data_IF_771271239515
#
_entry.id   IF_771271239515
#
_cell.length_a   1.000
_cell.length_b   1.000
_cell.length_c   1.000
_cell.angle_alpha   90.00
_cell.angle_beta   90.00
_cell.angle_gamma   90.00
#
_symmetry.space_group_name_H-M   'P 1'
#
loop_
_entity.id
_entity.type
_entity.pdbx_description
1 polymer ?
#
# COMPACT_ATOMS: atom_id res chain seq x y z
N UNK A 1 -24.49 -3.46 -5.21
CA UNK A 1 -23.72 -4.47 -4.30
C UNK A 1 -22.18 -4.64 -5.02
N UNK A 2 -21.40 -4.03 -3.70
CA UNK A 2 -20.12 -4.88 -3.50
C UNK A 2 -20.06 -6.17 -3.44
N UNK A 3 -19.13 -6.66 -4.43
CA UNK A 3 -19.18 -8.14 -3.81
C UNK A 3 -17.71 -8.50 -3.61
N UNK A 4 -17.21 -7.84 -2.45
CA UNK A 4 -15.66 -8.17 -1.75
C UNK A 4 -14.54 -8.22 -2.70
N UNK A 5 -13.66 -8.90 -2.05
CA UNK A 5 -12.32 -8.96 -2.76
C UNK A 5 -12.59 -9.67 -4.18
N UNK A 6 -11.45 -9.96 -5.02
CA UNK A 6 -11.34 -10.93 -6.12
C UNK A 6 -10.09 -11.84 -5.52
N UNK A 7 -10.57 -13.16 -5.78
CA UNK A 7 -9.58 -14.35 -5.20
C UNK A 7 -8.03 -14.25 -5.73
N UNK A 8 -7.93 -13.58 -6.71
CA UNK A 8 -6.72 -12.54 -7.40
C UNK A 8 -5.67 -11.68 -6.09
N UNK A 9 -6.45 -11.23 -5.07
CA UNK A 9 -6.07 -10.24 -3.71
C UNK A 9 -5.32 -11.37 -2.98
N UNK A 10 -6.40 -12.22 -2.49
CA UNK A 10 -6.12 -13.31 -2.14
C UNK A 10 -4.64 -14.01 -2.09
N UNK A 11 -4.48 -14.56 -3.61
CA UNK A 11 -3.45 -14.78 -3.55
C UNK A 11 -2.04 -13.94 -3.76
N UNK A 12 -2.49 -12.80 -4.29
CA UNK A 12 -0.80 -11.86 -4.00
C UNK A 12 -0.50 -11.50 -2.82
N UNK A 13 -1.53 -11.45 -2.01
CA UNK A 13 -1.21 -11.08 0.03
C UNK A 13 -0.88 -12.36 -0.18
N UNK A 14 -0.54 -13.57 -0.10
CA UNK A 14 -0.35 -14.74 0.66
C UNK A 14 1.24 -15.34 -0.49
N UNK A 15 1.56 -14.69 -1.72
CA UNK A 15 2.87 -14.45 -2.19
C UNK A 15 3.93 -13.38 -1.82
N UNK A 16 2.94 -12.22 -0.92
CA UNK A 16 3.87 -11.40 -0.20
C UNK A 16 4.26 -12.08 1.14
N UNK A 17 3.48 -13.18 1.88
CA UNK A 17 3.76 -13.35 3.05
C UNK A 17 4.92 -14.69 2.72
N UNK A 18 4.78 -15.08 1.14
CA UNK A 18 5.76 -16.59 0.94
C UNK A 18 7.74 -15.57 0.68
N UNK A 19 7.04 -14.31 -0.12
CA UNK A 19 8.26 -13.87 0.25
C UNK A 19 9.07 -13.53 1.52
N UNK A 20 8.29 -12.70 1.94
CA UNK A 20 8.56 -12.15 3.46
C UNK A 20 9.39 -13.55 4.16
N UNK A 21 9.13 -14.70 3.76
CA UNK A 21 9.38 -16.08 4.57
C UNK A 21 10.76 -16.42 4.22
N UNK A 22 10.90 -16.31 2.58
CA UNK A 22 11.70 -16.85 1.64
C UNK A 22 12.74 -16.18 1.79
N UNK A 23 12.45 -14.39 1.84
CA UNK A 23 13.98 -13.48 2.31
C UNK A 23 14.91 -13.64 3.92
N UNK A 24 13.34 -14.31 4.97
CA UNK A 24 14.34 -14.39 6.22
C UNK A 24 13.68 -12.86 7.30
N UNK A 25 12.82 -12.28 6.28
CA UNK A 25 12.22 -10.96 6.90
C UNK A 25 11.67 -11.44 8.28
N UNK A 26 11.53 -10.67 9.14
CA UNK A 26 10.76 -10.50 10.52
C UNK A 26 8.89 -10.09 10.45
N UNK A 27 8.88 -9.60 9.09
CA UNK A 27 7.45 -9.33 8.70
C UNK A 27 7.14 -9.26 7.55
N UNK A 28 5.73 -9.18 6.61
CA UNK A 28 5.61 -8.54 5.53
C UNK A 28 5.38 -7.53 5.66
N UNK A 29 6.40 -6.61 5.04
CA UNK A 29 5.86 -5.41 4.78
C UNK A 29 5.78 -4.74 3.21
N UNK A 30 5.51 -3.43 2.68
CA UNK A 30 5.16 -3.28 1.54
C UNK A 30 6.03 -3.91 0.42
N UNK A 31 7.66 -3.90 0.73
CA UNK A 31 8.23 -4.32 -0.66
C UNK A 31 7.81 -5.73 -0.63
N UNK A 32 7.33 -6.76 0.11
CA UNK A 32 6.69 -8.00 -0.52
C UNK A 32 5.56 -7.81 -1.22
N UNK A 33 4.89 -7.08 -0.98
CA UNK A 33 3.26 -7.03 -1.90
C UNK A 33 3.89 -6.24 -3.28
N UNK A 34 4.82 -5.48 -3.09
CA UNK A 34 5.19 -4.46 -4.81
C UNK A 34 5.99 -5.90 -5.26
N UNK A 35 7.05 -6.50 -4.73
CA UNK A 35 7.25 -7.88 -5.44
C UNK A 35 6.37 -8.80 -5.69
N UNK A 36 5.32 -9.51 -4.82
CA UNK A 36 4.21 -9.57 -5.72
C UNK A 36 3.29 -9.83 -6.35
N UNK A 37 3.60 -8.10 -6.51
CA UNK A 37 2.44 -7.84 -7.56
C UNK A 37 3.26 -7.53 -9.10
N UNK A 38 4.64 -7.67 -9.25
CA UNK A 38 5.37 -7.77 -10.58
C UNK A 38 4.93 -9.00 -11.43
N UNK A 39 4.52 -10.35 -10.55
CA UNK A 39 3.93 -11.39 -11.30
C UNK A 39 2.61 -10.81 -12.03
N UNK A 40 1.86 -9.56 -11.80
CA UNK A 40 1.08 -8.99 -12.19
C UNK A 40 0.54 -7.82 -12.80
N UNK A 41 0.16 -6.79 -11.95
CA UNK A 41 -0.01 -5.84 -12.75
C UNK A 41 0.94 -4.33 -12.72
N UNK A 42 2.37 -4.87 -11.81
CA UNK A 42 3.19 -4.44 -12.04
C UNK A 42 4.71 -4.90 -12.92
N UNK A 43 4.75 -5.40 -14.36
CA UNK A 43 5.56 -5.78 -15.04
C UNK A 43 6.53 -5.03 -15.11
N UNK A 44 7.60 -5.89 -15.29
CA UNK A 44 9.36 -5.08 -16.17
C UNK A 44 9.78 -4.31 -14.73
N UNK A 45 9.63 -3.97 -13.58
CA UNK A 45 10.26 -3.98 -12.26
C UNK A 45 11.44 -4.39 -12.29
N UNK A 46 12.53 -4.14 -12.90
CA UNK A 46 14.26 -4.62 -12.67
C UNK A 46 14.72 -4.72 -11.55
N UNK A 47 15.69 -5.65 -10.94
CA UNK A 47 16.27 -4.71 -9.69
C UNK A 47 15.36 -4.79 -8.23
N UNK A 48 14.23 -4.92 -8.79
CA UNK A 48 13.43 -4.43 -6.98
C UNK A 48 13.61 -5.80 -6.28
N UNK A 49 13.66 -7.03 -7.03
CA UNK A 49 13.99 -8.19 -5.76
C UNK A 49 15.44 -7.94 -4.87
N UNK A 50 16.54 -7.71 -5.51
CA UNK A 50 17.66 -7.39 -5.02
C UNK A 50 17.49 -5.97 -3.95
N UNK A 51 16.98 -5.06 -4.43
CA UNK A 51 16.51 -4.64 -3.66
C UNK A 51 15.50 -4.82 -1.84
N UNK A 52 15.01 -5.46 -2.27
CA UNK A 52 14.29 -6.10 -1.00
C UNK A 52 14.85 -6.82 -0.46
N UNK A 53 15.68 -7.52 -1.13
CA UNK A 53 16.97 -8.53 -0.21
C UNK A 53 17.74 -7.70 0.31
N UNK A 54 18.24 -6.05 0.09
CA UNK A 54 18.94 -5.06 1.22
C UNK A 54 18.08 -4.45 2.12
N UNK A 55 16.90 -4.53 1.78
CA UNK A 55 15.83 -4.20 2.99
C UNK A 55 15.92 -4.68 4.23
N UNK A 56 16.41 -5.68 4.30
CA UNK A 56 16.73 -6.76 5.17
C UNK A 56 18.09 -5.92 6.30
N UNK A 57 17.57 -6.19 7.70
CA UNK A 57 16.01 -7.21 7.79
C UNK A 57 15.06 -6.38 8.39
N UNK A 58 15.41 -4.97 8.31
CA UNK A 58 14.29 -3.48 8.83
C UNK A 58 13.32 -3.85 7.86
N UNK A 59 13.15 -3.92 6.68
CA UNK A 59 12.14 -3.93 5.58
C UNK A 59 12.39 -2.52 5.12
N UNK A 60 11.15 -1.94 3.68
CA UNK A 60 11.94 -0.95 3.27
C UNK A 60 10.83 0.45 3.94
N UNK A 61 10.13 -0.26 4.70
CA UNK A 61 9.11 1.40 5.04
C UNK A 61 10.28 1.82 6.09
N UNK A 62 10.80 0.90 6.82
CA UNK A 62 12.29 1.71 7.88
C UNK A 62 13.30 2.17 7.30
N UNK A 63 13.59 1.56 6.28
CA UNK A 63 15.04 2.14 5.22
C UNK A 63 14.16 3.43 4.76
N UNK A 64 13.31 4.00 4.49
CA UNK A 64 12.56 4.75 4.03
C UNK A 64 12.62 5.78 5.25
N UNK A 65 12.09 5.71 6.34
CA UNK A 65 11.92 6.08 7.71
C UNK A 65 13.56 6.48 8.23
N UNK A 66 14.28 6.06 7.95
CA UNK A 66 16.02 5.90 7.98
C UNK A 66 16.15 7.47 7.37
N UNK A 67 16.03 6.88 5.42
CA UNK A 67 16.50 7.93 4.58
C UNK A 67 16.17 9.25 5.06
N UNK A 68 14.37 9.47 5.35
CA UNK A 68 13.51 10.54 5.86
C UNK A 68 14.46 11.72 7.19
N UNK A 69 14.64 10.93 7.75
CA UNK A 69 15.34 11.24 9.11
C UNK A 69 17.19 11.46 9.27
N UNK A 70 17.69 11.03 8.26
CA UNK A 70 18.97 11.55 7.91
C UNK A 70 19.15 12.64 7.30
N UNK A 71 18.03 13.29 6.97
CA UNK A 71 18.24 14.64 6.20
C UNK A 71 18.03 15.83 7.38
N UNK A 72 17.55 15.22 8.70
CA UNK A 72 17.38 15.90 10.14
C UNK A 72 18.62 15.93 10.47
N UNK A 73 19.85 14.98 10.62
CA UNK A 73 21.04 14.85 11.12
C UNK A 73 20.45 13.56 11.73
N UNK A 74 19.41 12.88 12.29
CA UNK A 74 18.83 11.53 12.80
C UNK A 74 19.63 10.30 12.42
N UNK A 75 20.51 9.83 13.29
CA UNK A 75 21.18 8.15 12.49
C UNK A 75 20.37 6.98 13.62
N UNK A 76 18.91 7.01 12.84
CA UNK A 76 18.63 5.88 13.29
C UNK A 76 19.48 4.85 12.57
N UNK A 77 20.14 3.63 13.30
CA UNK A 77 21.17 2.56 13.51
C UNK A 77 19.91 1.26 13.19
N UNK A 78 20.44 0.13 13.05
CA UNK A 78 19.34 -1.45 13.60
C UNK A 78 18.31 -0.79 14.37
N UNK A 79 17.56 -0.89 13.90
CA UNK A 79 16.02 -0.86 14.48
C UNK A 79 15.57 -2.39 14.28
N UNK A 80 14.79 -3.08 15.60
CA UNK A 80 14.09 -4.22 15.53
C UNK A 80 12.79 -3.90 14.74
N UNK A 81 12.56 -5.10 13.51
CA UNK A 81 11.23 -4.64 13.01
C UNK A 81 9.83 -4.46 13.95
N UNK A 82 9.87 -4.82 15.09
CA UNK A 82 8.83 -4.74 15.91
C UNK A 82 8.41 -3.25 16.12
N UNK A 83 9.68 -2.28 16.35
CA UNK A 83 9.76 -1.01 16.61
C UNK A 83 9.29 -0.43 15.42
N UNK A 84 9.44 -0.67 14.35
CA UNK A 84 8.67 0.12 12.74
C UNK A 84 7.16 0.40 12.78
N UNK A 85 6.94 -0.52 13.23
CA UNK A 85 5.06 -0.42 13.70
C UNK A 85 4.75 0.30 15.11
N UNK A 86 4.46 1.79 14.37
CA UNK A 86 3.38 2.28 16.03
C UNK A 86 2.12 1.72 16.21
N UNK A 87 2.20 1.87 17.43
CA UNK A 87 0.86 1.21 18.31
C UNK A 87 0.33 1.96 17.74
N UNK A 88 -1.14 1.52 17.09
CA UNK A 88 -1.79 2.37 15.88
C UNK A 88 -2.78 3.15 17.16
N UNK A 89 -2.84 4.38 17.33
CA UNK A 89 -3.65 5.36 18.50
C UNK A 89 -5.45 4.83 18.50
N UNK A 90 -5.69 5.08 19.33
CA UNK A 90 -7.02 4.64 20.08
C UNK A 90 -8.19 3.88 19.30
N UNK A 91 -8.68 3.18 19.13
CA UNK A 91 -9.62 2.47 18.04
C UNK A 91 -10.53 3.75 18.01
N UNK A 92 -10.80 4.13 15.80
CA UNK A 92 -12.04 4.50 15.89
C UNK A 92 -13.34 3.95 16.44
N UNK A 93 -14.56 4.37 17.22
CA UNK A 93 -15.09 3.61 17.45
C UNK A 93 -16.32 2.61 16.73
N UNK A 94 -16.06 3.15 15.50
CA UNK A 94 -16.60 2.42 14.28
C UNK A 94 -15.43 2.56 13.18
N UNK A 95 -15.24 1.37 12.72
CA UNK A 95 -16.19 0.42 12.11
C UNK A 95 -15.62 -1.09 13.12
N UNK A 96 -16.90 -1.88 13.71
CA UNK A 96 -16.37 -3.14 14.30
C UNK A 96 -15.85 -4.26 13.65
N UNK A 97 -14.77 -4.77 14.45
CA UNK A 97 -13.56 -5.96 13.75
C UNK A 97 -12.20 -5.69 13.16
N UNK A 98 -12.24 -4.36 13.46
CA UNK A 98 -10.59 -3.95 12.54
C UNK A 98 -9.88 -4.11 13.77
N UNK A 99 -9.50 -4.39 14.89
CA UNK A 99 -8.98 -4.39 15.86
C UNK A 99 -9.17 -6.47 15.77
N UNK A 100 -9.93 -6.83 15.69
CA UNK A 100 -10.19 -8.17 15.65
C UNK A 100 -8.72 -8.94 14.18
N UNK A 101 -9.14 -7.84 13.15
CA UNK A 101 -8.39 -8.25 11.51
C UNK A 101 -6.85 -8.12 12.21
N UNK A 102 -6.46 -6.72 12.74
CA UNK A 102 -5.43 -6.67 13.57
C UNK A 102 -4.57 -7.58 13.84
N UNK A 103 -5.44 -8.23 15.11
CA UNK A 103 -4.52 -9.31 15.50
C UNK A 103 -4.55 -10.20 15.62
N UNK A 104 -5.57 -10.88 14.15
CA UNK A 104 -5.24 -12.07 13.41
C UNK A 104 -3.85 -11.31 12.19
N UNK A 105 -3.30 -10.65 11.63
CA UNK A 105 -2.56 -9.96 11.03
C UNK A 105 -1.03 -10.49 12.03
N UNK A 106 -1.25 -9.73 13.32
CA UNK A 106 -0.31 -9.99 13.85
C UNK A 106 0.13 -11.27 14.54
N UNK A 107 -0.83 -12.19 14.50
CA UNK A 107 -0.57 -13.79 14.56
C UNK A 107 0.09 -14.67 13.47
N UNK A 108 -0.11 -13.67 11.99
CA UNK A 108 0.20 -14.44 10.92
C UNK A 108 2.47 -14.70 11.05
N UNK A 109 2.68 -15.71 10.53
CA UNK A 109 4.02 -15.80 10.39
C UNK A 109 4.12 -15.99 9.05
N UNK A 110 5.66 -14.78 8.56
CA UNK A 110 5.41 -13.73 9.69
C UNK A 110 4.65 -12.75 9.67
N UNK A 111 4.14 -12.09 11.04
CA UNK A 111 3.09 -10.90 10.99
C UNK A 111 3.44 -9.68 10.07
N UNK A 112 1.64 -9.30 9.40
CA UNK A 112 1.46 -8.65 8.32
C UNK A 112 1.55 -6.78 9.18
N UNK A 113 2.86 -6.20 8.68
CA UNK A 113 3.06 -4.80 8.87
C UNK A 113 2.27 -3.68 8.62
N UNK A 114 1.82 -2.94 9.19
CA UNK A 114 0.76 -2.15 9.70
C UNK A 114 0.55 -1.21 8.02
N UNK A 115 1.83 -0.85 7.44
CA UNK A 115 2.16 -0.62 6.28
C UNK A 115 1.23 -1.17 5.11
N UNK A 116 1.08 -2.52 4.78
CA UNK A 116 0.66 -3.22 4.10
C UNK A 116 -0.80 -3.55 4.51
N UNK A 117 -1.29 -3.28 5.72
CA UNK A 117 -2.34 -3.51 6.13
C UNK A 117 -3.10 -2.06 5.78
N UNK A 118 -2.67 -0.68 5.85
CA UNK A 118 -2.88 0.61 5.09
C UNK A 118 -2.83 0.38 3.75
N UNK A 119 -2.24 0.45 3.05
CA UNK A 119 -2.24 -0.22 1.58
C UNK A 119 -3.52 -0.68 1.45
N UNK A 120 -3.74 -1.73 2.05
CA UNK A 120 -4.92 -3.29 1.91
C UNK A 120 -6.28 -2.32 2.38
N UNK A 121 -6.25 -1.86 3.27
CA UNK A 121 -7.54 -0.34 3.21
C UNK A 121 -8.09 0.43 2.35
N UNK A 122 -6.66 1.07 1.91
CA UNK A 122 -6.49 2.39 0.88
C UNK A 122 -7.36 1.74 -0.44
N UNK A 123 -6.31 0.56 -1.01
CA UNK A 123 -7.07 0.16 -2.03
C UNK A 123 -8.48 -0.13 -2.33
N UNK A 124 -9.08 -0.59 -0.96
CA UNK A 124 -10.05 -0.90 -0.75
C UNK A 124 -11.32 -0.01 -1.32
N UNK A 125 -10.67 1.05 -0.52
CA UNK A 125 -11.74 2.50 -0.49
C UNK A 125 -11.19 3.10 -1.87
N UNK A 126 -10.28 3.33 -2.28
CA UNK A 126 -9.99 3.36 -3.87
C UNK A 126 -11.24 2.98 -4.98
N UNK A 127 -11.33 1.47 -4.68
CA UNK A 127 -12.16 0.61 -5.19
C UNK A 127 -13.54 1.21 -5.45
N UNK A 128 -14.25 1.39 -4.20
CA UNK A 128 -15.13 1.86 -3.56
C UNK A 128 -15.28 3.54 -4.31
N UNK A 129 -14.31 4.18 -4.00
CA UNK A 129 -14.67 5.59 -4.75
C UNK A 129 -14.05 5.54 -5.93
N UNK A 130 -13.93 4.72 -6.71
CA UNK A 130 -14.16 4.34 -8.35
C UNK A 130 -15.59 3.59 -8.48
N UNK A 131 -16.21 3.52 -7.22
CA UNK A 131 -17.87 2.82 -7.82
C UNK A 131 -17.44 1.44 -8.47
N UNK A 132 -16.51 0.72 -8.14
CA UNK A 132 -16.12 -0.41 -8.82
C UNK A 132 -17.32 -1.72 -7.97
N UNK A 133 -17.33 -2.68 -8.45
CA UNK A 133 -18.11 -3.88 -7.98
C UNK A 133 -17.21 -4.49 -7.20
N UNK A 134 -15.79 -5.20 -7.20
CA UNK A 134 -14.92 -5.47 -6.35
C UNK A 134 -13.71 -5.08 -6.27
N UNK A 135 -12.97 -5.48 -4.88
CA UNK A 135 -11.48 -4.94 -4.95
C UNK A 135 -10.80 -6.12 -5.68
N UNK A 136 -9.74 -5.42 -6.67
CA UNK A 136 -8.93 -6.15 -7.08
C UNK A 136 -7.74 -5.78 -7.28
N UNK A 137 -6.68 -6.70 -7.54
CA UNK A 137 -5.05 -6.48 -7.46
C UNK A 137 -4.68 -5.01 -8.09
N UNK A 138 -5.33 -4.45 -9.33
CA UNK A 138 -4.84 -3.58 -9.86
C UNK A 138 -5.03 -2.28 -8.73
N UNK A 139 -6.37 -1.94 -7.97
CA UNK A 139 -5.98 -1.51 -6.25
C UNK A 139 -5.25 -1.16 -5.64
N UNK A 140 -4.99 -2.34 -5.30
CA UNK A 140 -3.75 -2.98 -4.81
C UNK A 140 -2.30 -2.22 -5.31
N UNK A 141 -2.03 -2.50 -6.59
CA UNK A 141 -0.94 -1.40 -6.73
C UNK A 141 -0.86 -0.17 -6.99
N UNK A 142 -2.06 0.54 -7.68
CA UNK A 142 -2.53 1.96 -7.48
C UNK A 142 -2.34 2.43 -5.86
N UNK A 143 -2.63 2.12 -5.46
CA UNK A 143 -3.02 2.38 -3.64
C UNK A 143 -1.13 2.35 -3.24
N UNK A 144 -0.68 1.17 -3.55
CA UNK A 144 0.90 1.05 -2.79
C UNK A 144 1.69 2.05 -3.34
N UNK A 145 1.80 2.20 -5.06
CA UNK A 145 2.43 2.94 -5.43
C UNK A 145 2.35 4.55 -5.18
N UNK A 146 1.20 4.66 -5.04
CA UNK A 146 0.24 6.14 -4.52
C UNK A 146 1.24 6.79 -3.03
N UNK A 147 0.66 5.96 -2.55
CA UNK A 147 0.92 6.23 -0.88
C UNK A 147 1.82 5.92 0.01
N UNK A 148 2.45 4.41 -0.36
CA UNK A 148 3.44 4.41 0.21
C UNK A 148 4.94 4.46 0.46
N UNK A 149 5.38 4.54 1.15
CA UNK A 149 6.88 5.30 1.19
C UNK A 149 7.98 4.06 0.93
N UNK A 150 7.42 3.04 1.70
CA UNK A 150 8.60 1.91 1.43
C UNK A 150 8.56 1.18 -0.01
N UNK A 151 7.47 1.35 -0.47
CA UNK A 151 6.95 1.06 -1.94
C UNK A 151 7.98 1.97 -3.11
N UNK A 152 7.63 3.66 -2.47
CA UNK A 152 8.58 4.70 -2.85
C UNK A 152 10.26 4.75 -2.88
N UNK A 153 10.34 4.23 -1.72
CA UNK A 153 12.20 3.81 -1.90
C UNK A 153 12.76 2.77 -2.33
N UNK A 154 11.86 1.51 -2.71
CA UNK A 154 11.95 0.45 -3.45
C UNK A 154 12.34 1.11 -4.80
N UNK A 155 11.16 1.40 -5.14
CA UNK A 155 11.19 1.87 -7.03
C UNK A 155 12.40 2.98 -7.00
N UNK A 156 12.71 4.07 -6.08
CA UNK A 156 13.90 4.80 -6.38
C UNK A 156 15.20 4.19 -6.43
N UNK A 157 15.24 3.03 -5.00
CA UNK A 157 16.74 2.14 -5.29
C UNK A 157 16.89 0.97 -6.24
N UNK A 158 15.48 0.69 -6.92
CA UNK A 158 15.60 -0.28 -7.85
C UNK A 158 15.72 0.87 -9.43
N UNK A 159 15.86 2.12 -9.55
CA UNK A 159 15.98 2.89 -10.72
C UNK A 159 14.69 3.21 -11.20
N UNK A 160 13.23 2.64 -11.00
CA UNK A 160 12.46 2.84 -11.41
C UNK A 160 11.56 4.31 -11.41
N UNK A 161 10.98 5.06 -12.34
CA UNK A 161 10.28 5.86 -12.10
C UNK A 161 8.64 6.03 -11.51
N UNK A 162 8.78 5.96 -9.85
CA UNK A 162 7.12 6.09 -9.76
C UNK A 162 6.41 6.92 -10.17
N UNK A 163 6.35 7.95 -11.02
CA UNK A 163 5.50 8.61 -11.81
C UNK A 163 5.09 8.19 -13.07
N UNK A 164 5.87 7.77 -13.59
CA UNK A 164 5.50 7.36 -14.72
C UNK A 164 4.80 5.42 -14.86
N UNK A 165 5.07 4.72 -13.56
CA UNK A 165 4.23 3.49 -13.10
C UNK A 165 3.28 3.95 -12.95
N UNK A 166 2.81 4.91 -11.89
CA UNK A 166 1.55 5.21 -11.46
C UNK A 166 0.54 6.01 -13.18
N UNK A 167 1.71 6.72 -13.78
CA UNK A 167 0.17 7.25 -15.29
C UNK A 167 0.59 5.58 -15.98
N UNK A 168 1.20 4.95 -15.91
CA UNK A 168 0.71 3.54 -17.22
C UNK A 168 0.02 2.44 -16.21
N UNK A 169 -0.33 2.63 -15.06
CA UNK A 169 -1.29 1.90 -13.90
C UNK A 169 -2.81 2.74 -14.23
N UNK A 170 -2.29 3.49 -14.16
CA UNK A 170 -3.90 4.39 -14.54
C UNK A 170 -4.09 4.46 -16.06
N UNK A 171 -3.24 4.66 -17.07
CA UNK A 171 -3.80 4.28 -18.28
C UNK A 171 -4.41 2.72 -18.65
N UNK A 172 -3.44 2.08 -17.99
CA UNK A 172 -4.00 0.25 -17.84
C UNK A 172 -5.30 0.15 -17.78
N UNK A 173 -5.07 0.54 -16.01
CA UNK A 173 -6.60 0.51 -15.49
C UNK A 173 -7.56 1.84 -15.15
N UNK A 174 -8.32 2.28 -15.88
CA UNK A 174 -8.98 3.35 -15.37
C UNK A 174 -10.33 3.38 -15.14
N UNK A 175 -10.97 4.29 -14.37
CA UNK A 175 -11.56 4.77 -13.52
C UNK A 175 -13.04 3.98 -14.59
N UNK A 176 -14.58 3.42 -13.47
CA UNK A 176 -15.07 2.85 -14.83
C UNK A 176 -16.14 3.36 -15.64
N UNK A 177 -16.12 3.74 -17.13
CA UNK A 177 -17.00 4.88 -17.59
C UNK A 177 -18.36 4.41 -17.45
N UNK A 178 -19.22 4.56 -15.97
CA UNK A 178 -20.12 4.84 -16.00
C UNK A 178 -21.41 5.97 -16.66
N UNK A 179 -22.64 5.86 -16.38
CA UNK A 179 -23.58 6.60 -16.93
C UNK A 179 -23.02 8.07 -15.97
N UNK A 180 -23.99 8.83 -17.10
CA UNK A 180 -23.42 10.51 -16.84
C UNK A 180 -23.53 10.91 -15.13
N UNK A 181 -24.73 10.30 -14.98
CA UNK A 181 -25.09 10.56 -13.24
C UNK A 181 -23.62 9.74 -12.20
N UNK A 182 -23.29 8.46 -12.51
CA UNK A 182 -22.18 7.62 -11.36
C UNK A 182 -21.17 8.74 -11.99
N UNK A 183 -20.69 9.06 -13.10
CA UNK A 183 -19.51 9.74 -13.49
C UNK A 183 -19.59 11.80 -12.13
N UNK A 184 -20.24 12.34 -12.59
CA UNK A 184 -20.86 13.38 -11.67
C UNK A 184 -21.16 13.08 -10.29
N UNK A 185 -21.66 12.23 -9.63
CA UNK A 185 -21.44 11.45 -8.32
C UNK A 185 -19.96 11.46 -7.57
N UNK A 186 -19.26 10.54 -8.73
CA UNK A 186 -18.09 10.60 -8.24
C UNK A 186 -17.16 12.04 -8.44
N UNK A 187 -17.41 12.81 -8.99
CA UNK A 187 -16.52 14.37 -9.03
C UNK A 187 -17.17 14.66 -7.57
N UNK A 188 -18.17 14.93 -7.26
CA UNK A 188 -18.86 15.64 -6.18
C UNK A 188 -17.98 15.29 -4.98
N UNK A 189 -17.91 14.08 -4.77
CA UNK A 189 -17.54 13.37 -3.63
C UNK A 189 -16.18 13.32 -3.44
N UNK A 190 -15.23 13.57 -4.60
CA UNK A 190 -13.57 12.85 -5.07
C UNK A 190 -12.45 13.29 -3.85
N UNK A 191 -12.45 15.05 -3.66
CA UNK A 191 -11.89 15.24 -2.54
C UNK A 191 -12.34 14.89 -1.06
N UNK A 192 -12.81 14.76 -0.84
CA UNK A 192 -13.75 14.28 0.20
C UNK A 192 -12.91 12.98 0.53
N UNK A 193 -13.36 11.54 -0.74
CA UNK A 193 -12.97 10.34 -0.34
C UNK A 193 -11.31 10.24 -0.22
N UNK A 194 -11.14 11.13 -1.62
CA UNK A 194 -9.44 10.97 -2.14
C UNK A 194 -8.95 11.76 0.10
N UNK A 195 -8.96 12.29 0.45
CA UNK A 195 -8.94 12.93 1.51
C UNK A 195 -8.93 12.05 2.47
N UNK A 196 -9.90 11.12 2.84
CA UNK A 196 -10.66 9.96 3.62
C UNK A 196 -9.72 8.88 3.33
N UNK A 197 -9.39 8.80 2.42
CA UNK A 197 -8.05 7.96 2.07
C UNK A 197 -6.57 7.91 2.48
N UNK A 198 -6.56 9.11 2.41
CA UNK A 198 -4.68 9.45 2.93
C UNK A 198 -4.94 9.58 4.44
N UNK A 199 -5.94 10.50 4.47
CA UNK A 199 -5.96 10.35 6.54
C UNK A 199 -6.14 9.15 7.32
N UNK A 200 -6.85 8.13 6.70
CA UNK A 200 -6.84 6.45 7.00
C UNK A 200 -5.54 6.19 6.83
N UNK A 201 -4.60 6.23 5.77
CA UNK A 201 -3.81 5.82 5.93
C UNK A 201 -2.70 6.03 6.32
N UNK A 202 -2.55 7.27 6.62
CA UNK A 202 -1.55 7.79 7.49
C UNK A 202 -1.97 7.87 9.35
N UNK A 203 -3.12 7.84 9.35
CA UNK A 203 -3.05 7.53 10.72
C UNK A 203 -3.02 6.12 11.14
N UNK A 204 -3.17 5.03 10.15
CA UNK A 204 -2.98 3.64 10.75
C UNK A 204 -1.03 3.77 10.33
N UNK A 205 -0.23 4.26 9.73
CA UNK A 205 1.33 4.12 9.34
C UNK A 205 2.13 4.98 10.51
N UNK A 206 1.42 6.06 10.54
CA UNK A 206 1.98 7.68 11.14
C UNK A 206 2.92 8.19 10.14
N UNK A 207 2.61 7.78 8.68
CA UNK A 207 4.00 8.08 7.42
C UNK A 207 3.48 8.91 6.73
N UNK A 208 3.89 9.63 6.50
CA UNK A 208 3.29 10.89 5.38
C UNK A 208 3.01 10.02 3.54
N UNK A 209 2.12 10.16 3.42
CA UNK A 209 1.79 9.50 2.05
C UNK A 209 2.44 10.36 0.64
N UNK A 210 3.07 9.57 -0.13
CA UNK A 210 3.95 9.70 -0.69
C UNK A 210 3.36 10.30 -2.03
N UNK A 211 2.27 10.26 -2.48
CA UNK A 211 1.95 11.33 -3.60
C UNK A 211 0.23 10.97 -3.56
N UNK A 212 -0.40 12.10 -2.83
CA UNK A 212 -2.08 12.04 -1.89
C UNK A 212 -2.60 12.97 -2.94
N UNK A 213 -2.23 13.56 -4.01
CA UNK A 213 -2.67 14.03 -5.35
C UNK A 213 -2.97 13.22 -6.30
N UNK A 214 -2.21 12.24 -6.83
CA UNK A 214 -2.45 11.36 -7.72
C UNK A 214 -4.00 10.29 -7.29
N UNK A 215 -4.07 10.84 -6.26
CA UNK A 215 -6.02 9.91 -6.02
C UNK A 215 -6.70 10.43 -7.01
N UNK A 216 -6.69 12.10 -7.34
CA UNK A 216 -7.84 12.47 -7.77
C UNK A 216 -7.62 12.25 -8.89
N UNK A 217 -6.66 11.59 -9.21
CA UNK A 217 -6.78 10.61 -11.11
C UNK A 217 -7.27 9.64 -11.38
N UNK A 218 -6.89 8.96 -9.79
CA UNK A 218 -6.90 7.33 -9.98
C UNK A 218 -8.81 7.75 -9.89
N UNK A 219 -9.40 8.16 -8.93
CA UNK A 219 -10.04 8.11 -9.09
C UNK A 219 -11.62 8.32 -9.99
N UNK A 220 -10.81 9.53 -10.65
CA UNK A 220 -11.58 9.95 -12.00
C UNK A 220 -10.89 9.99 -13.40
#
# INVERSE_FOLDING_TARGET
MFKGDHPAVGRVMRRASELAREFGHARVGSEHLLLALTEGPLPGLGGVEQVVHRAAPDGAGVAADREALAVLGVDLGPLPGALADRRPAKEPLFPLGAGKARRRCARAVPPIGLDLQAVYAASLRLALARRERRHRVEHLALALVALDPGADWVLRAAGADRGELLDRLASAFPPPRRNRMLRAERRVGCRSRCRDIVRGYQHTTGRTAVAPSALATLVH
#
